data_IF_596773436612
#
_entry.id   IF_596773436612
#
_cell.length_a   1.000
_cell.length_b   1.000
_cell.length_c   1.000
_cell.angle_alpha   90.00
_cell.angle_beta   90.00
_cell.angle_gamma   90.00
#
_symmetry.space_group_name_H-M   'P 1'
#
loop_
_entity.id
_entity.type
_entity.pdbx_description
1 polymer ?
#
# COMPACT_ATOMS: atom_id res chain seq x y z
N UNK A 1 -9.53 6.01 -31.58
CA UNK A 1 -8.42 5.18 -30.57
C UNK A 1 -8.49 4.39 -29.85
N UNK A 2 -7.69 3.37 -29.70
CA UNK A 2 -7.94 2.19 -28.56
C UNK A 2 -6.86 2.81 -27.79
N UNK A 3 -7.34 3.24 -26.32
CA UNK A 3 -7.41 3.59 -25.16
C UNK A 3 -5.37 2.69 -24.90
N UNK A 4 -4.37 3.51 -24.93
CA UNK A 4 -3.32 3.17 -24.54
C UNK A 4 -3.13 2.77 -23.17
N UNK A 5 -4.24 3.37 -22.39
CA UNK A 5 -3.76 2.68 -20.69
C UNK A 5 -4.58 0.92 -20.48
N UNK A 6 -4.06 0.70 -19.15
CA UNK A 6 -4.44 -0.35 -18.72
C UNK A 6 -5.75 -0.22 -17.57
N UNK A 7 -6.01 0.98 -17.52
CA UNK A 7 -7.26 1.45 -16.46
C UNK A 7 -8.39 0.52 -17.34
N UNK A 8 -9.48 -0.03 -16.74
CA UNK A 8 -10.41 -0.48 -16.48
C UNK A 8 -11.77 0.33 -16.43
N UNK A 9 -11.67 0.36 -14.72
CA UNK A 9 -12.65 1.10 -13.94
C UNK A 9 -12.55 0.89 -12.55
N UNK A 10 -13.56 1.90 -12.45
CA UNK A 10 -13.48 1.99 -10.37
C UNK A 10 -14.50 1.51 -10.29
N UNK A 11 -14.72 0.22 -8.95
CA UNK A 11 -15.98 -0.23 -8.76
C UNK A 11 -16.12 -0.43 -7.40
N UNK A 12 -17.47 -1.02 -6.95
CA UNK A 12 -17.78 -0.90 -5.14
C UNK A 12 -17.83 -3.00 -5.17
N UNK A 13 -17.38 -3.05 -4.02
CA UNK A 13 -17.97 -4.49 -3.94
C UNK A 13 -18.21 -4.41 -1.96
N UNK A 14 -18.95 -5.36 -1.40
CA UNK A 14 -19.66 -5.39 -0.29
C UNK A 14 -18.80 -6.79 0.01
N UNK A 15 -17.68 -6.45 0.88
CA UNK A 15 -17.16 -7.25 1.64
C UNK A 15 -16.59 -6.72 2.77
N UNK A 16 -16.62 -7.62 3.74
CA UNK A 16 -16.23 -7.68 5.25
C UNK A 16 -16.93 -6.03 6.00
N UNK A 17 -18.64 -6.83 5.71
CA UNK A 17 -19.37 -5.76 6.09
C UNK A 17 -19.45 -3.78 5.46
N UNK A 18 -18.54 -3.84 5.09
CA UNK A 18 -18.55 -2.29 4.26
C UNK A 18 -18.74 -2.75 2.79
N UNK A 19 -18.49 -1.38 2.56
CA UNK A 19 -18.44 -1.14 0.40
C UNK A 19 -17.02 -0.67 0.68
N UNK A 20 -16.49 -1.75 -0.23
CA UNK A 20 -15.02 -1.60 -0.68
C UNK A 20 -15.13 -1.35 -2.19
N UNK A 21 -13.96 0.05 -2.43
CA UNK A 21 -14.07 0.60 -3.37
C UNK A 21 -12.54 0.19 -4.23
N UNK A 22 -12.40 0.19 -5.62
CA UNK A 22 -10.97 -0.69 -6.01
C UNK A 22 -10.52 0.24 -7.21
N UNK A 23 -10.16 0.29 -7.61
CA UNK A 23 -9.33 0.70 -9.13
C UNK A 23 -9.04 -0.70 -9.64
N UNK A 24 -9.33 -1.18 -10.72
CA UNK A 24 -9.15 -2.05 -12.04
C UNK A 24 -8.26 -1.80 -13.30
N UNK A 25 -7.12 -2.33 -13.21
CA UNK A 25 -6.08 -2.58 -14.51
C UNK A 25 -5.76 -3.54 -15.21
N UNK A 26 -5.53 -3.57 -16.18
CA UNK A 26 -5.28 -5.37 -17.03
C UNK A 26 -6.47 -5.87 -17.85
N UNK A 27 -7.24 -6.78 -16.89
CA UNK A 27 -8.00 -7.22 -16.99
C UNK A 27 -7.20 -8.88 -16.52
N UNK A 28 -8.41 -9.92 -16.96
CA UNK A 28 -7.87 -11.12 -16.37
C UNK A 28 -7.14 -11.94 -17.81
N UNK A 29 -7.17 -11.21 -19.23
CA UNK A 29 -6.06 -11.17 -20.08
C UNK A 29 -4.65 -10.89 -19.94
N UNK A 30 -4.13 -9.97 -18.85
CA UNK A 30 -3.05 -9.61 -18.58
C UNK A 30 -2.57 -10.15 -17.63
N UNK A 31 -2.81 -11.10 -16.95
CA UNK A 31 -1.98 -12.01 -15.90
C UNK A 31 -2.50 -12.28 -14.43
N UNK A 32 -2.28 -12.73 -13.76
CA UNK A 32 -2.41 -13.25 -12.71
C UNK A 32 -3.43 -12.42 -11.84
N UNK A 33 -4.10 -12.29 -10.89
CA UNK A 33 -4.75 -11.09 -10.03
C UNK A 33 -3.90 -10.90 -9.17
N UNK A 34 -3.43 -9.32 -8.91
CA UNK A 34 -2.59 -8.36 -8.11
C UNK A 34 -3.67 -7.58 -7.40
N UNK A 35 -3.91 -7.64 -5.52
CA UNK A 35 -3.85 -6.42 -5.34
C UNK A 35 -3.06 -5.40 -4.58
N UNK A 36 -3.27 -4.43 -4.67
CA UNK A 36 -2.24 -2.93 -4.50
C UNK A 36 -2.91 -2.51 -2.92
N UNK A 37 -2.38 -2.70 -2.01
CA UNK A 37 -2.86 -1.86 -0.70
C UNK A 37 -2.02 -0.94 -0.39
N UNK A 38 -2.31 0.45 -0.53
CA UNK A 38 -1.13 1.50 -0.37
C UNK A 38 -1.19 1.96 1.17
N UNK A 39 -0.63 3.17 1.17
CA UNK A 39 -0.02 3.46 2.46
C UNK A 39 -1.26 4.53 3.25
N UNK A 40 -0.74 5.22 4.01
CA UNK A 40 -2.11 5.25 5.08
C UNK A 40 -2.81 6.44 5.00
N UNK A 41 -2.38 7.66 4.10
CA UNK A 41 -3.39 8.98 3.74
C UNK A 41 -2.87 8.48 2.24
N UNK A 42 -2.86 7.02 1.20
CA UNK A 42 -3.19 7.44 -0.11
C UNK A 42 -4.63 6.38 -0.38
N UNK A 43 -5.40 7.16 -0.78
CA UNK A 43 -6.56 6.80 -1.82
C UNK A 43 -6.02 6.36 -3.08
N UNK A 44 -6.14 5.02 -3.52
CA UNK A 44 -6.74 4.02 -4.81
C UNK A 44 -5.94 5.08 -6.16
N UNK A 45 -6.85 6.07 -5.87
CA UNK A 45 -6.17 7.10 -7.21
C UNK A 45 -4.52 7.39 -7.39
N UNK A 46 -4.53 7.90 -6.24
CA UNK A 46 -2.98 8.18 -5.89
C UNK A 46 -1.85 6.93 -6.36
N UNK A 47 -1.96 6.20 -6.74
CA UNK A 47 -1.72 5.01 -7.15
C UNK A 47 -2.01 4.25 -8.38
N UNK A 48 -3.13 5.47 -9.45
CA UNK A 48 -3.48 4.79 -10.69
C UNK A 48 -2.07 4.66 -11.90
N UNK A 49 -1.20 5.60 -11.41
CA UNK A 49 0.31 5.21 -12.52
C UNK A 49 1.20 4.03 -12.10
N UNK A 50 0.99 3.36 -10.72
CA UNK A 50 1.67 2.24 -10.24
C UNK A 50 0.81 0.83 -11.15
N UNK A 51 -0.81 1.61 -11.00
CA UNK A 51 -1.99 0.61 -11.06
C UNK A 51 -1.48 0.13 -12.50
N UNK A 52 -1.45 1.59 -13.62
CA UNK A 52 -1.21 1.05 -15.00
C UNK A 52 0.16 0.44 -15.68
N UNK A 53 1.17 0.13 -14.79
CA UNK A 53 2.53 -0.48 -14.66
C UNK A 53 2.09 -1.32 -14.43
N UNK A 54 1.57 -2.13 -13.35
CA UNK A 54 1.36 -3.43 -13.25
C UNK A 54 0.07 -4.32 -14.14
N UNK A 55 -0.88 -2.81 -14.94
CA UNK A 55 -2.36 -3.37 -15.78
C UNK A 55 -1.47 -4.10 -16.93
N UNK A 56 -0.09 -3.74 -17.26
CA UNK A 56 0.19 -4.83 -18.26
C UNK A 56 0.76 -6.19 -18.26
N UNK A 57 0.62 -6.62 -17.24
CA UNK A 57 1.38 -7.72 -16.31
C UNK A 57 0.16 -9.04 -15.91
N UNK A 58 -0.42 -7.87 -15.45
CA UNK A 58 -1.77 -8.62 -14.09
C UNK A 58 -3.11 -8.06 -14.26
N UNK A 59 -4.00 -8.98 -14.00
CA UNK A 59 -5.59 -8.30 -13.31
C UNK A 59 -4.87 -7.76 -11.89
N UNK A 60 -5.14 -6.42 -12.10
CA UNK A 60 -4.66 -5.21 -10.91
C UNK A 60 -5.56 -4.91 -10.56
N UNK A 61 -5.78 -4.91 -9.03
CA UNK A 61 -6.89 -4.39 -8.03
C UNK A 61 -6.09 -3.13 -7.46
N UNK A 62 -6.25 -1.86 -6.93
CA UNK A 62 -5.80 -0.68 -6.21
C UNK A 62 -6.99 -0.65 -5.27
N UNK A 63 -6.60 -1.17 -4.06
CA UNK A 63 -7.50 -1.08 -2.68
C UNK A 63 -7.94 0.40 -2.11
N UNK A 64 -9.21 1.36 -2.41
CA UNK A 64 -9.23 1.96 -0.88
C UNK A 64 -9.11 1.38 0.05
N UNK A 65 -8.18 1.57 0.91
CA UNK A 65 -8.69 0.73 2.08
C UNK A 65 -9.61 1.47 3.23
N UNK A 66 -10.62 0.68 3.67
CA UNK A 66 -11.57 1.31 4.83
C UNK A 66 -10.84 3.09 5.52
N UNK A 67 -11.72 3.95 5.31
CA UNK A 67 -11.64 5.48 5.86
C UNK A 67 -11.10 6.34 4.97
N UNK A 68 -10.74 5.32 3.51
CA UNK A 68 -9.82 6.54 2.38
C UNK A 68 -10.46 6.10 1.26
N UNK A 69 -10.78 7.09 0.02
CA UNK A 69 -10.74 7.51 -1.00
C UNK A 69 -12.67 7.54 -1.06
N UNK A 70 -12.92 5.85 -1.41
CA UNK A 70 -14.19 5.70 -2.21
C UNK A 70 -14.54 4.49 -1.14
N UNK A 71 -13.97 3.85 -0.13
CA UNK A 71 -14.06 2.93 0.33
C UNK A 71 -14.86 3.99 1.44
N UNK A 72 -15.98 2.87 2.27
CA UNK A 72 -16.93 3.08 3.35
C UNK A 72 -15.80 3.69 4.66
N UNK A 73 -16.43 5.01 5.29
CA UNK A 73 -15.75 5.29 6.48
C UNK A 73 -16.44 6.06 7.42
N UNK A 74 -16.97 5.91 8.38
CA UNK A 74 -17.50 6.85 9.90
C UNK A 74 -17.00 6.50 10.97
N UNK A 75 -16.97 7.01 11.97
CA UNK A 75 -16.83 7.13 13.46
C UNK A 75 -16.81 5.98 14.08
N UNK A 76 -18.23 5.05 13.68
CA UNK A 76 -18.39 3.51 13.96
C UNK A 76 -17.96 2.48 13.61
N UNK A 77 -16.72 2.94 12.62
CA UNK A 77 -15.94 1.58 12.08
C UNK A 77 -14.50 1.34 12.72
N UNK A 78 -14.52 0.33 12.73
CA UNK A 78 -12.99 -0.78 13.47
C UNK A 78 -11.78 -0.24 12.14
N UNK A 79 -10.68 0.51 12.35
CA UNK A 79 -10.45 0.47 11.87
C UNK A 79 -8.48 -0.39 11.93
N UNK A 80 -8.68 -1.28 13.08
CA UNK A 80 -7.47 -1.75 13.45
C UNK A 80 -6.91 -2.51 11.93
N UNK A 81 -5.50 -3.00 12.28
CA UNK A 81 -4.69 -3.77 11.39
C UNK A 81 -5.40 -5.11 10.95
N UNK A 82 -6.08 -5.53 12.24
CA UNK A 82 -6.61 -7.15 11.77
C UNK A 82 -8.00 -7.16 11.11
N UNK A 83 -9.02 -5.80 11.42
CA UNK A 83 -9.82 -5.83 10.10
C UNK A 83 -9.34 -5.19 8.73
N UNK A 84 -8.39 -4.29 8.36
CA UNK A 84 -8.08 -3.62 7.31
C UNK A 84 -7.49 -5.35 6.55
N UNK A 85 -6.81 -5.99 7.68
CA UNK A 85 -6.33 -7.27 6.95
C UNK A 85 -7.53 -8.16 6.32
N UNK A 86 -8.87 -8.21 6.69
CA UNK A 86 -9.72 -8.88 6.73
C UNK A 86 -10.56 -8.56 5.63
N UNK A 87 -10.64 -6.92 5.44
CA UNK A 87 -10.77 -6.93 3.80
C UNK A 87 -9.98 -6.73 2.51
N UNK A 88 -8.78 -6.74 2.55
CA UNK A 88 -7.88 -7.24 1.66
C UNK A 88 -8.62 -9.25 1.26
N UNK A 89 -8.90 -9.78 2.46
CA UNK A 89 -9.29 -10.84 2.50
C UNK A 89 -10.68 -11.25 1.37
N UNK A 90 -11.64 -10.51 2.01
CA UNK A 90 -12.94 -10.76 1.89
C UNK A 90 -12.93 -9.60 0.19
N UNK A 91 -12.29 -9.00 -0.24
CA UNK A 91 -11.91 -8.21 -1.52
C UNK A 91 -11.65 -9.44 -2.87
N UNK A 92 -11.04 -10.36 -1.74
CA UNK A 92 -10.59 -11.35 -2.82
C UNK A 92 -11.20 -12.50 -2.84
N UNK A 93 -11.91 -12.69 -1.84
CA UNK A 93 -13.00 -13.74 -1.95
C UNK A 93 -14.00 -13.35 -2.48
N UNK A 94 -14.94 -12.20 -2.71
CA UNK A 94 -16.10 -11.39 -3.02
C UNK A 94 -15.70 -11.28 -4.66
N UNK A 95 -14.42 -10.83 -5.63
CA UNK A 95 -13.83 -11.07 -6.66
C UNK A 95 -13.43 -12.03 -7.21
N UNK A 96 -13.51 -13.26 -6.24
CA UNK A 96 -13.39 -14.20 -6.74
C UNK A 96 -11.44 -14.35 -7.64
N UNK A 97 -10.84 -13.65 -7.12
CA UNK A 97 -9.43 -13.58 -6.96
C UNK A 97 -8.46 -14.34 -6.81
N UNK A 98 -8.47 -15.29 -6.54
CA UNK A 98 -8.09 -16.50 -5.92
C UNK A 98 -7.15 -17.89 -6.68
N UNK A 99 -5.84 -17.99 -6.85
CA UNK A 99 -5.20 -17.23 -6.04
C UNK A 99 -4.33 -15.91 -6.27
N UNK A 100 -3.84 -15.23 -5.46
CA UNK A 100 -3.61 -13.25 -5.96
C UNK A 100 -2.18 -13.45 -5.54
N UNK A 101 -1.29 -12.29 -6.17
CA UNK A 101 -0.06 -11.35 -5.56
C UNK A 101 -0.38 -10.63 -4.46
N UNK A 102 0.22 -10.36 -3.47
CA UNK A 102 -0.54 -9.03 -2.90
C UNK A 102 0.52 -8.15 -2.21
N UNK A 103 0.27 -6.47 -2.88
CA UNK A 103 1.68 -5.95 -2.90
C UNK A 103 0.73 -4.65 -1.91
N UNK A 104 1.42 -4.67 -0.66
CA UNK A 104 1.43 -3.90 0.35
C UNK A 104 2.52 -2.31 0.53
N UNK A 105 1.88 -1.28 -0.04
CA UNK A 105 3.21 -0.04 1.08
C UNK A 105 2.95 0.70 2.19
N UNK A 106 4.01 0.68 3.18
CA UNK A 106 3.72 1.28 4.04
C UNK A 106 2.73 0.98 5.16
N UNK A 107 1.76 1.30 5.76
CA UNK A 107 0.75 0.77 6.14
C UNK A 107 0.13 -0.11 5.28
N UNK A 108 0.26 -0.21 4.49
CA UNK A 108 -1.17 -1.47 3.46
C UNK A 108 0.53 -2.63 3.31
N UNK A 109 1.55 -2.44 3.44
CA UNK A 109 2.45 -3.23 3.87
C UNK A 109 2.15 -4.24 5.17
N UNK A 110 1.96 -3.50 6.56
CA UNK A 110 1.82 -4.30 7.43
C UNK A 110 0.13 -4.86 7.13
N UNK A 111 -0.68 -4.23 6.61
CA UNK A 111 -1.83 -4.81 6.21
C UNK A 111 -1.77 -6.16 5.67
N UNK A 112 -1.11 -6.50 4.24
CA UNK A 112 -0.73 -7.25 3.54
C UNK A 112 0.24 -8.48 4.84
N UNK A 113 1.30 -8.34 5.30
CA UNK A 113 1.70 -9.11 6.17
C UNK A 113 0.37 -9.82 7.28
N UNK A 114 -0.24 -9.13 7.39
CA UNK A 114 -1.05 -9.55 8.83
C UNK A 114 -2.25 -10.15 7.80
N UNK A 115 -2.93 -10.01 6.54
CA UNK A 115 -3.49 -10.75 5.91
C UNK A 115 -3.30 -11.91 4.85
N UNK A 116 -1.63 -12.08 4.93
CA UNK A 116 -0.59 -13.60 4.46
C UNK A 116 -0.64 -14.30 5.91
N UNK A 117 -0.94 -13.80 7.04
CA UNK A 117 -1.40 -14.82 7.88
C UNK A 117 -2.91 -15.67 8.02
N UNK A 118 -3.59 -15.00 7.51
CA UNK A 118 -5.14 -15.87 7.49
C UNK A 118 -5.65 -16.16 6.40
N UNK A 119 -4.92 -15.74 5.47
CA UNK A 119 -5.10 -16.28 3.39
C UNK A 119 -4.02 -16.96 2.70
N UNK A 120 -4.34 -18.07 2.70
CA UNK A 120 -3.16 -19.27 2.22
C UNK A 120 -3.49 -18.98 0.71
N UNK A 121 -4.00 -18.32 0.24
CA UNK A 121 -4.55 -17.58 -1.45
C UNK A 121 -3.70 -16.83 -1.84
N UNK A 122 -3.08 -16.50 -1.27
CA UNK A 122 -2.05 -14.95 -1.07
C UNK A 122 -0.57 -15.84 -1.83
N UNK A 123 -0.51 -15.90 -3.18
CA UNK A 123 1.16 -16.94 -3.40
C UNK A 123 1.87 -16.02 -3.31
N UNK A 124 2.16 -14.82 -3.09
CA UNK A 124 3.17 -14.37 -3.25
C UNK A 124 3.03 -12.87 -2.46
N UNK A 125 3.47 -12.52 -1.43
CA UNK A 125 3.46 -11.24 -0.68
C UNK A 125 4.61 -10.37 -0.84
N UNK A 126 4.91 -9.07 -1.24
CA UNK A 126 5.59 -8.20 -1.76
C UNK A 126 5.17 -6.68 -0.97
N UNK A 127 6.06 -6.53 0.34
CA UNK A 127 6.11 -5.53 0.96
C UNK A 127 7.29 -4.36 0.67
N UNK A 128 6.07 -3.29 0.49
CA UNK A 128 6.63 -1.97 0.19
C UNK A 128 7.40 -1.02 1.20
N UNK A 129 8.58 -0.95 1.58
CA UNK A 129 9.00 -0.04 2.73
C UNK A 129 8.21 0.06 4.29
N UNK A 130 7.40 -1.07 4.76
CA UNK A 130 6.59 -0.72 5.45
C UNK A 130 7.04 -0.31 6.95
N UNK A 131 6.27 0.31 7.62
CA UNK A 131 7.03 0.59 9.18
C UNK A 131 7.17 -0.64 10.26
N UNK A 132 9.24 -0.45 10.66
CA UNK A 132 8.90 -1.80 11.81
C UNK A 132 8.84 -1.18 13.32
N UNK A 133 7.93 -0.67 13.16
CA UNK A 133 7.79 0.42 14.75
C UNK A 133 6.92 -0.93 15.45
N UNK A 134 7.08 -0.52 16.52
CA UNK A 134 5.58 -1.52 17.25
C UNK A 134 6.53 -1.94 18.81
N UNK A 135 6.15 -2.63 19.84
CA UNK A 135 6.10 -2.71 20.77
C UNK A 135 7.56 -3.21 21.24
N UNK A 136 8.18 -2.21 22.18
CA UNK A 136 9.71 -2.42 22.35
C UNK A 136 11.07 -2.09 21.17
N UNK A 137 9.74 -1.29 20.47
CA UNK A 137 11.18 -0.60 19.50
C UNK A 137 10.60 0.77 19.22
N UNK A 138 11.90 1.64 18.31
CA UNK A 138 11.29 2.67 17.87
C UNK A 138 10.26 3.19 17.77
N UNK A 139 9.81 4.31 17.88
CA UNK A 139 8.57 4.67 17.50
C UNK A 139 8.18 5.09 15.83
N UNK A 140 7.40 4.98 14.89
CA UNK A 140 6.78 5.39 14.24
C UNK A 140 7.20 7.00 14.02
N UNK A 141 8.15 7.22 13.25
CA UNK A 141 8.80 8.69 12.99
C UNK A 141 7.89 9.82 12.66
N UNK A 142 6.90 9.84 11.90
CA UNK A 142 6.05 10.78 12.08
C UNK A 142 4.92 11.16 12.44
N UNK A 143 5.04 12.21 12.89
CA UNK A 143 3.42 12.68 13.67
C UNK A 143 2.46 12.68 13.01
N UNK A 144 1.60 11.77 14.31
CA UNK A 144 -0.04 12.26 13.85
C UNK A 144 -0.23 13.30 13.23
N UNK A 145 0.24 14.86 13.61
CA UNK A 145 -0.63 15.81 13.53
C UNK A 145 -0.16 16.18 11.99
N UNK A 146 1.20 15.56 11.44
CA UNK A 146 1.73 16.02 10.13
C UNK A 146 0.36 15.62 8.69
N UNK A 147 -0.35 14.47 9.54
CA UNK A 147 -1.37 13.41 7.87
C UNK A 147 -2.26 14.81 8.55
N UNK A 148 -2.73 14.84 9.56
CA UNK A 148 -4.03 15.48 9.89
C UNK A 148 -4.06 17.08 9.46
N UNK A 149 -2.93 17.77 9.36
CA UNK A 149 -2.72 18.71 8.83
C UNK A 149 -2.87 18.73 7.39
N UNK A 150 -2.03 18.07 6.87
CA UNK A 150 -2.49 17.82 5.41
C UNK A 150 -3.92 17.25 4.78
N UNK A 151 -4.69 16.84 5.56
CA UNK A 151 -5.56 16.23 5.21
C UNK A 151 -6.82 17.56 5.42
N UNK A 152 -6.57 18.12 6.25
CA UNK A 152 -7.99 19.76 6.76
C UNK A 152 -7.09 20.46 5.74
N UNK A 153 -5.83 20.77 5.21
CA UNK A 153 -5.84 22.07 4.12
C UNK A 153 -5.91 21.23 3.06
N UNK A 154 -6.33 19.71 2.40
CA UNK A 154 -6.78 19.57 1.39
C UNK A 154 -8.14 19.90 1.27
N UNK A 155 -9.07 19.67 2.53
CA UNK A 155 -10.32 19.34 2.72
C UNK A 155 -10.91 20.82 2.59
N UNK A 156 -10.06 21.82 2.87
CA UNK A 156 -10.39 23.33 2.55
C UNK A 156 -9.79 24.24 1.21
N UNK A 157 -9.45 23.02 0.12
CA UNK A 157 -9.22 23.27 -0.96
C UNK A 157 -7.65 24.09 -1.45
N UNK A 158 -6.78 24.01 -0.35
CA UNK A 158 -5.42 24.05 -0.01
C UNK A 158 -4.73 23.75 -1.59
N UNK A 159 -4.07 25.16 -1.98
CA UNK A 159 -3.18 25.38 -2.97
C UNK A 159 -1.77 23.78 -2.89
N UNK A 160 -1.62 23.72 -3.92
CA UNK A 160 -0.33 22.86 -4.33
C UNK A 160 0.91 23.28 -3.71
N UNK A 161 1.26 24.70 -3.56
CA UNK A 161 1.86 25.23 -2.57
C UNK A 161 1.78 25.10 -1.15
N UNK A 162 0.92 25.15 -0.57
CA UNK A 162 0.68 24.62 0.58
C UNK A 162 0.30 22.89 1.17
N UNK A 163 0.65 22.71 0.14
CA UNK A 163 0.48 20.50 0.40
C UNK A 163 2.29 20.47 -0.01
N UNK A 164 2.92 20.78 -0.83
CA UNK A 164 4.10 20.63 -0.98
C UNK A 164 5.04 20.13 0.02
N UNK A 165 5.02 21.10 1.34
CA UNK A 165 5.89 20.38 2.48
C UNK A 165 5.77 19.16 2.83
N UNK A 166 4.53 18.65 2.67
CA UNK A 166 4.58 17.23 3.27
C UNK A 166 4.72 16.10 2.35
N UNK A 167 5.07 16.61 0.94
CA UNK A 167 5.32 15.44 0.28
C UNK A 167 6.26 16.49 -1.36
N UNK A 168 7.70 16.82 -0.58
CA UNK A 168 8.50 17.83 -1.26
C UNK A 168 9.21 17.14 -2.01
N UNK A 169 9.47 15.94 -2.35
CA UNK A 169 10.28 15.29 -3.56
C UNK A 169 9.16 14.91 -4.81
N UNK A 170 7.46 15.07 -4.87
CA UNK A 170 6.98 14.77 -5.46
C UNK A 170 6.78 15.45 -7.15
N UNK A 171 6.65 15.00 -7.95
CA UNK A 171 6.24 15.66 -9.42
C UNK A 171 4.86 16.79 -8.55
N UNK A 172 5.01 17.35 -10.10
CA UNK A 172 3.65 18.19 -9.71
C UNK A 172 2.29 17.59 -10.08
N UNK A 173 2.55 16.53 -11.18
CA UNK A 173 1.39 15.89 -11.34
C UNK A 173 0.80 14.74 -9.81
N UNK A 174 1.78 14.02 -9.86
CA UNK A 174 1.50 13.44 -8.03
C UNK A 174 1.02 14.10 -7.12
N UNK A 175 1.43 15.18 -6.99
CA UNK A 175 1.01 16.42 -6.05
C UNK A 175 -0.67 16.61 -6.27
N UNK A 176 -0.65 16.91 -7.75
CA UNK A 176 -2.15 17.35 -7.74
C UNK A 176 -3.34 15.90 -7.65
N UNK A 177 -2.81 14.63 -7.95
CA UNK A 177 -3.45 13.86 -7.76
C UNK A 177 -3.74 13.50 -6.58
N UNK A 178 -2.48 13.96 -5.40
CA UNK A 178 -2.71 13.54 -4.03
C UNK A 178 -3.75 15.02 -3.17
N UNK A 179 -3.88 16.33 -4.25
CA UNK A 179 -4.46 17.29 -3.43
C UNK A 179 -5.83 16.96 -3.72
N UNK A 180 -6.51 16.27 -5.03
CA UNK A 180 -7.76 16.31 -5.20
C UNK A 180 -8.41 15.51 -4.54
N UNK A 181 -7.61 14.35 -3.93
CA UNK A 181 -7.88 12.81 -3.09
C UNK A 181 -7.92 12.85 -1.60
N UNK A 182 -6.63 13.73 -0.79
CA UNK A 182 -6.86 13.56 0.10
C UNK A 182 -7.60 14.12 1.36
N UNK A 183 -7.92 14.73 0.87
CA UNK A 183 -9.64 15.09 1.42
C UNK A 183 -10.64 14.52 2.08
N UNK A 184 -10.37 12.79 1.12
CA UNK A 184 -11.14 11.66 1.46
C UNK A 184 -10.61 10.46 2.50
N UNK A 185 -9.81 10.95 3.35
CA UNK A 185 -9.18 10.43 3.99
C UNK A 185 -9.83 10.49 5.45
N UNK A 186 -10.41 9.95 6.18
CA UNK A 186 -11.12 10.28 7.31
C UNK A 186 -10.22 10.44 8.84
N UNK A 187 -10.51 11.07 9.28
CA UNK A 187 -9.34 11.26 10.48
C UNK A 187 -9.35 10.14 11.34
N UNK A 188 -10.31 9.57 12.09
CA UNK A 188 -11.00 9.47 12.95
C UNK A 188 -9.65 7.83 12.22
N UNK A 189 -9.91 6.89 11.01
CA UNK A 189 -9.54 5.79 10.08
C UNK A 189 -7.54 6.33 10.53
N UNK A 190 -7.37 7.33 10.03
CA UNK A 190 -5.88 7.96 10.18
C UNK A 190 -5.41 7.73 11.98
N UNK A 191 -6.29 8.62 12.50
CA UNK A 191 -5.82 8.25 14.26
C UNK A 191 -5.42 6.76 14.74
N UNK A 192 -6.54 5.82 14.22
CA UNK A 192 -6.51 5.17 14.73
C UNK A 192 -5.12 4.05 13.95
N UNK A 193 -5.21 4.06 12.84
CA UNK A 193 -4.41 3.37 12.02
C UNK A 193 -2.93 4.11 12.25
N UNK A 194 -2.30 5.40 12.67
CA UNK A 194 -1.32 5.28 13.05
C UNK A 194 -1.21 5.19 14.39
N UNK A 195 -2.04 5.19 15.40
CA UNK A 195 -1.91 4.05 16.58
C UNK A 195 -1.00 2.85 16.55
N UNK A 196 -2.07 2.07 15.88
CA UNK A 196 -1.36 0.90 15.36
C UNK A 196 -0.32 0.54 14.85
N UNK A 197 0.67 1.42 14.17
CA UNK A 197 1.71 1.89 13.89
C UNK A 197 3.02 1.51 15.00
N UNK A 198 2.26 2.33 16.21
CA UNK A 198 3.11 2.29 17.61
C UNK A 198 2.65 0.85 18.27
N UNK A 199 1.52 0.00 18.62
CA UNK A 199 0.89 -0.66 19.16
C UNK A 199 1.08 -2.03 18.62
N UNK A 200 0.97 -2.69 17.01
CA UNK A 200 0.44 -4.12 16.53
C UNK A 200 2.17 -4.23 16.30
N UNK A 201 2.76 -5.61 16.85
CA UNK A 201 3.52 -6.21 16.65
C UNK A 201 3.42 -7.08 14.83
N UNK A 202 3.97 -6.22 14.18
CA UNK A 202 4.22 -6.78 12.85
C UNK A 202 5.28 -7.73 12.77
N UNK A 203 6.62 -7.99 13.97
CA UNK A 203 7.39 -8.39 13.79
C UNK A 203 7.05 -10.48 14.15
N UNK A 204 6.12 -10.39 14.92
CA UNK A 204 5.59 -11.43 15.06
C UNK A 204 4.62 -12.14 13.89
N UNK A 205 3.77 -11.13 13.37
CA UNK A 205 3.34 -11.55 11.72
C UNK A 205 4.06 -11.60 11.21
N UNK A 206 5.25 -11.21 10.64
CA UNK A 206 6.40 -11.35 9.37
C UNK A 206 7.17 -12.67 9.67
N UNK A 207 7.42 -13.19 10.85
CA UNK A 207 7.98 -14.29 11.26
C UNK A 207 7.40 -15.82 11.29
N UNK A 208 5.95 -15.47 11.44
CA UNK A 208 4.68 -16.39 10.66
C UNK A 208 4.21 -16.64 9.47
N UNK A 209 4.67 -15.55 8.40
CA UNK A 209 4.56 -15.87 7.06
C UNK A 209 4.64 -16.97 6.25
N UNK A 210 3.96 -17.79 5.67
CA UNK A 210 4.63 -18.41 4.81
C UNK A 210 4.81 -19.14 3.53
N UNK A 211 4.20 -17.77 2.85
CA UNK A 211 4.76 -17.04 1.43
C UNK A 211 5.85 -17.03 1.12
N UNK A 212 6.32 -16.67 -0.12
CA UNK A 212 7.16 -15.86 -0.59
C UNK A 212 6.93 -14.87 -0.71
N UNK A 213 8.19 -14.14 0.23
CA UNK A 213 8.14 -12.67 0.31
C UNK A 213 9.14 -12.16 -0.39
N UNK A 214 8.76 -11.10 -0.66
CA UNK A 214 9.80 -10.02 -1.12
C UNK A 214 9.70 -8.64 -0.17
N UNK A 215 10.45 -7.96 0.15
CA UNK A 215 10.67 -6.97 0.89
C UNK A 215 11.02 -5.54 0.45
N UNK A 216 10.72 -4.49 -0.31
CA UNK A 216 11.37 -3.47 -1.23
C UNK A 216 11.77 -2.65 0.25
N UNK A 217 12.92 -1.98 0.13
CA UNK A 217 13.23 -1.01 1.10
C UNK A 217 14.08 0.45 0.27
N UNK A 218 13.84 1.51 0.44
CA UNK A 218 14.10 2.85 0.21
C UNK A 218 15.22 2.86 0.42
N UNK A 219 16.31 3.38 -0.25
CA UNK A 219 17.70 3.37 0.10
C UNK A 219 18.02 5.09 0.53
N UNK A 220 17.02 5.84 0.61
CA UNK A 220 16.78 7.54 1.42
C UNK A 220 15.80 6.97 3.03
N UNK A 221 14.93 6.24 2.73
CA UNK A 221 14.10 6.07 3.52
C UNK A 221 14.19 5.21 5.27
N UNK A 222 13.08 5.85 6.16
CA UNK A 222 12.83 5.32 7.70
C UNK A 222 13.33 4.43 7.99
N UNK A 223 13.72 2.98 7.12
CA UNK A 223 14.44 1.64 7.84
C UNK A 223 15.85 1.90 8.10
N UNK A 224 16.54 2.17 9.11
CA UNK A 224 17.66 1.50 9.66
C UNK A 224 18.15 0.00 9.22
N UNK A 225 19.58 0.53 8.94
CA UNK A 225 20.23 -0.81 8.77
C UNK A 225 20.19 -2.08 9.63
N UNK A 226 19.60 -1.98 11.28
CA UNK A 226 19.56 -2.86 11.81
C UNK A 226 18.20 -3.34 11.91
N UNK A 227 17.09 -2.36 11.65
CA UNK A 227 15.78 -2.52 11.37
C UNK A 227 15.40 -4.00 10.56
N UNK A 228 16.33 -3.61 9.05
CA UNK A 228 16.64 -4.53 7.94
C UNK A 228 16.94 -5.78 8.37
N UNK A 229 18.47 -5.63 9.26
CA UNK A 229 18.95 -6.74 9.67
C UNK A 229 18.15 -7.92 10.65
N UNK A 230 17.12 -7.24 11.73
CA UNK A 230 16.08 -8.16 12.09
C UNK A 230 15.01 -8.38 11.47
N UNK A 231 14.67 -8.26 10.32
CA UNK A 231 14.05 -8.87 9.39
C UNK A 231 14.75 -10.14 8.36
N UNK A 232 15.65 -9.86 8.17
CA UNK A 232 16.80 -11.12 7.96
C UNK A 232 16.38 -11.96 9.00
N UNK A 233 16.85 -11.84 10.41
CA UNK A 233 16.63 -12.60 11.39
C UNK A 233 15.49 -13.55 11.62
N UNK A 234 14.76 -12.65 11.47
CA UNK A 234 13.05 -13.52 11.90
C UNK A 234 12.37 -13.97 10.96
N UNK A 235 12.66 -13.76 9.40
CA UNK A 235 12.41 -14.11 8.36
C UNK A 235 13.04 -14.18 7.40
N UNK A 236 14.35 -15.27 7.55
CA UNK A 236 15.51 -15.64 6.62
C UNK A 236 15.30 -15.77 5.43
N UNK A 237 14.01 -16.25 4.90
CA UNK A 237 13.26 -16.92 3.78
C UNK A 237 13.20 -15.27 2.64
N UNK A 238 12.94 -14.35 3.56
CA UNK A 238 12.65 -13.03 2.67
C UNK A 238 13.34 -12.48 1.78
N UNK A 239 13.13 -12.33 0.91
CA UNK A 239 14.08 -11.63 -0.44
C UNK A 239 14.30 -10.21 0.03
N UNK A 240 14.94 -9.37 0.22
CA UNK A 240 15.07 -7.92 0.34
C UNK A 240 15.76 -7.35 -0.92
N UNK A 241 15.04 -6.00 -1.39
CA UNK A 241 15.33 -5.42 -2.35
C UNK A 241 15.96 -4.03 -1.62
N UNK A 242 16.36 -3.32 -2.11
CA UNK A 242 16.94 -2.10 -1.83
C UNK A 242 16.51 -1.00 -3.55
N UNK A 243 16.14 0.34 -3.21
CA UNK A 243 15.80 1.23 -4.44
C UNK A 243 16.84 2.56 -3.88
N UNK A 244 18.26 2.90 -4.41
CA UNK A 244 18.88 3.16 -3.53
C UNK A 244 18.23 4.63 -3.73
N UNK A 245 17.95 4.89 -4.63
CA UNK A 245 17.71 6.75 -4.68
C UNK A 245 16.37 7.21 -4.57
N UNK A 246 15.41 6.38 -3.73
CA UNK A 246 14.22 6.45 -3.54
C UNK A 246 14.23 6.75 -1.78
N UNK A 247 13.29 8.01 -1.15
CA UNK A 247 12.92 7.31 0.03
C UNK A 247 11.56 6.71 0.14
N UNK A 248 11.01 7.05 1.39
CA UNK A 248 9.64 6.37 1.60
C UNK A 248 8.68 5.76 0.64
N UNK A 249 8.41 7.03 -0.16
CA UNK A 249 7.59 6.86 -1.43
C UNK A 249 8.04 6.47 -2.49
N UNK A 250 8.49 5.29 -2.84
CA UNK A 250 9.65 4.62 -3.96
C UNK A 250 8.50 4.88 -5.09
N UNK A 251 7.81 4.10 -5.64
CA UNK A 251 6.89 4.53 -6.88
C UNK A 251 6.61 6.16 -7.00
N UNK A 252 6.67 6.86 -6.16
CA UNK A 252 6.57 8.42 -6.51
C UNK A 252 8.24 9.24 -7.08
N UNK A 253 8.92 8.45 -6.48
CA UNK A 253 10.55 8.94 -6.24
C UNK A 253 11.28 8.12 -7.45
N UNK A 254 11.11 6.95 -7.74
CA UNK A 254 11.68 6.04 -8.41
C UNK A 254 11.11 5.03 -8.87
N UNK A 255 10.34 5.02 -10.13
CA UNK A 255 9.36 4.11 -10.60
C UNK A 255 10.10 2.84 -11.28
N UNK A 256 11.40 3.37 -12.06
CA UNK A 256 11.55 2.21 -12.67
C UNK A 256 12.79 1.32 -11.62
N UNK A 257 13.40 1.89 -10.87
CA UNK A 257 14.05 1.49 -9.91
C UNK A 257 12.77 0.73 -8.52
N UNK A 258 11.46 0.77 -8.65
CA UNK A 258 10.56 0.16 -8.09
C UNK A 258 9.83 -1.02 -8.76
N UNK A 259 10.00 -1.09 -10.42
CA UNK A 259 10.20 -2.10 -11.03
C UNK A 259 10.59 -3.14 -11.08
N UNK A 260 11.69 -2.30 -11.31
CA UNK A 260 12.77 -3.25 -11.57
C UNK A 260 13.41 -4.39 -10.07
N UNK A 261 12.86 -4.14 -9.04
CA UNK A 261 12.91 -4.96 -7.10
C UNK A 261 12.11 -5.86 -7.77
N UNK A 262 11.02 -6.40 -8.73
CA UNK A 262 9.95 -7.48 -9.09
C UNK A 262 10.63 -8.19 -9.60
N UNK A 263 11.53 -8.38 -10.40
CA UNK A 263 12.43 -9.30 -11.49
C UNK A 263 12.72 -10.12 -11.27
N UNK A 264 13.58 -10.56 -10.23
CA UNK A 264 14.06 -11.39 -9.77
C UNK A 264 12.79 -12.22 -8.64
N UNK A 265 12.06 -11.34 -8.22
CA UNK A 265 10.91 -12.56 -7.60
C UNK A 265 10.01 -12.84 -7.89
N UNK A 266 9.84 -12.55 -9.32
CA UNK A 266 8.64 -12.62 -10.01
C UNK A 266 9.03 -14.02 -11.36
N UNK A 267 10.61 -13.89 -11.82
CA UNK A 267 11.37 -14.65 -12.59
C UNK A 267 10.97 -13.93 -14.08
N UNK A 268 10.59 -12.96 -14.33
CA UNK A 268 10.67 -12.03 -15.51
C UNK A 268 10.26 -10.60 -15.02
N UNK A 269 10.92 -9.93 -16.17
CA UNK A 269 10.90 -8.41 -16.29
C UNK A 269 9.28 -7.88 -16.30
N UNK A 270 9.19 -6.60 -15.34
CA UNK A 270 7.94 -6.00 -15.45
C UNK A 270 7.74 -4.84 -16.51
N UNK A 271 8.40 -4.88 -17.43
CA UNK A 271 9.02 -3.53 -18.31
C UNK A 271 7.73 -4.04 -19.60
N UNK A 272 7.01 -3.02 -19.79
CA UNK A 272 5.90 -3.30 -21.30
C UNK A 272 6.34 -2.33 -21.62
#
# INVERSE_FOLDING_TARGET
MKSTGTFRYGAHVLANGIRQHYLRYGGAEAGPPLILVPGITSPAATWGFVGERFGRTFDTYVLDVRGRGLSASGPDLDYSLDTCAKDVVALAQALRLQPYLLVGHSLGGRIAIRAARIDRQIEKLVIVDAPLSGPGRPPYPSPLDRYLTAIRLARRGASLEELRPFTPTWTEEHLRVRAEWLHTCDETAITQSHHGLQTDDIHADLAAVQQKVLFIVAGKGPLSAEAIDEVRRIAPAVLIRVVPNAGHMIPMEDIEGFMAAFDDFLGKRLDG
#
